data_IF_831100420695
#
_entry.id   IF_831100420695
#
_cell.length_a   1.000
_cell.length_b   1.000
_cell.length_c   1.000
_cell.angle_alpha   90.00
_cell.angle_beta   90.00
_cell.angle_gamma   90.00
#
_symmetry.space_group_name_H-M   'P 1'
#
loop_
_entity.id
_entity.type
_entity.pdbx_description
1 polymer ?
#
# COMPACT_ATOMS: atom_id res chain seq x y z
N UNK A 1 0.72 2.50 -18.91
CA UNK A 1 -0.20 1.71 -18.32
C UNK A 1 0.32 0.09 -18.26
N UNK A 2 0.53 -0.31 -17.16
CA UNK A 2 0.71 -2.24 -17.38
C UNK A 2 -0.29 -2.73 -17.81
N UNK A 3 -0.42 -3.32 -18.64
CA UNK A 3 -1.38 -4.02 -19.51
C UNK A 3 -0.86 -5.82 -19.45
N UNK A 4 -0.04 -6.29 -18.79
CA UNK A 4 0.08 -7.79 -18.64
C UNK A 4 -0.86 -8.75 -18.49
N UNK A 5 -1.71 -8.18 -17.24
CA UNK A 5 -2.55 -9.22 -17.11
C UNK A 5 -3.73 -8.78 -17.97
N UNK A 6 -3.66 -8.17 -19.26
CA UNK A 6 -4.85 -8.70 -20.57
C UNK A 6 -4.43 -9.07 -21.05
N UNK A 7 -3.11 -10.14 -21.60
CA UNK A 7 -2.55 -10.31 -22.49
C UNK A 7 -3.36 -11.83 -22.66
N UNK A 8 -4.07 -12.49 -23.30
CA UNK A 8 -4.50 -13.29 -23.96
C UNK A 8 -3.96 -15.30 -23.32
N UNK A 9 -2.64 -15.11 -23.45
CA UNK A 9 -2.04 -16.09 -22.52
C UNK A 9 -2.40 -15.95 -21.06
N UNK A 10 -2.45 -15.12 -20.34
CA UNK A 10 -2.79 -14.88 -19.11
C UNK A 10 -4.43 -15.32 -18.75
N UNK A 11 -4.98 -14.53 -19.42
CA UNK A 11 -6.29 -15.09 -19.90
C UNK A 11 -6.59 -16.39 -20.02
N UNK A 12 -6.17 -17.03 -20.94
CA UNK A 12 -6.43 -18.37 -21.04
C UNK A 12 -6.18 -19.21 -19.69
N UNK A 13 -5.04 -18.73 -19.17
CA UNK A 13 -4.67 -19.68 -17.95
C UNK A 13 -5.86 -18.99 -16.73
N UNK A 14 -5.77 -18.14 -16.76
CA UNK A 14 -7.22 -17.92 -15.66
C UNK A 14 -8.24 -18.72 -16.15
N UNK A 15 -8.92 -18.78 -16.99
CA UNK A 15 -10.24 -19.41 -17.62
C UNK A 15 -9.68 -21.12 -17.19
N UNK A 16 -8.39 -21.65 -17.30
CA UNK A 16 -7.94 -22.99 -17.22
C UNK A 16 -8.20 -23.44 -15.49
N UNK A 17 -7.93 -22.44 -14.92
CA UNK A 17 -8.04 -22.66 -13.45
C UNK A 17 -9.53 -22.03 -12.61
N UNK A 18 -10.05 -21.47 -13.59
CA UNK A 18 -11.33 -21.45 -13.17
C UNK A 18 -11.80 -20.27 -12.57
N UNK A 19 -10.58 -18.78 -12.45
CA UNK A 19 -10.67 -18.00 -12.01
C UNK A 19 -10.79 -17.07 -12.70
N UNK A 20 -12.06 -15.97 -12.29
CA UNK A 20 -12.49 -14.86 -13.27
C UNK A 20 -12.17 -13.74 -12.96
N UNK A 21 -11.84 -12.76 -13.80
CA UNK A 21 -11.20 -11.98 -13.84
C UNK A 21 -11.72 -10.24 -13.61
N UNK A 22 -11.67 -9.88 -13.11
CA UNK A 22 -12.20 -8.21 -12.88
C UNK A 22 -11.27 -7.30 -13.27
N UNK A 23 -11.23 -6.08 -14.24
CA UNK A 23 -10.48 -5.64 -14.39
C UNK A 23 -11.03 -3.92 -13.95
N UNK A 24 -10.29 -3.30 -13.29
CA UNK A 24 -10.35 -1.70 -12.06
C UNK A 24 -10.11 -0.94 -13.19
N UNK A 25 -11.01 -0.11 -13.54
CA UNK A 25 -10.80 1.25 -14.07
C UNK A 25 -10.18 2.07 -13.94
N UNK A 26 -9.32 2.55 -14.64
CA UNK A 26 -8.05 3.87 -14.11
C UNK A 26 -8.63 5.23 -13.26
N UNK A 27 -8.12 5.01 -12.36
CA UNK A 27 -8.73 6.29 -11.08
C UNK A 27 -9.81 5.44 -9.98
N UNK A 28 -9.80 4.26 -10.23
CA UNK A 28 -10.76 3.28 -9.26
C UNK A 28 -9.98 2.36 -8.32
N UNK A 29 -8.53 2.33 -8.38
CA UNK A 29 -7.69 1.96 -7.31
C UNK A 29 -7.87 1.90 -6.00
N UNK A 30 -8.12 3.67 -6.16
CA UNK A 30 -8.25 3.61 -4.00
C UNK A 30 -9.97 3.54 -3.97
N UNK A 31 -10.81 2.69 -4.30
CA UNK A 31 -12.12 2.62 -3.94
C UNK A 31 -12.38 0.85 -4.62
N UNK A 32 -11.39 0.42 -5.21
CA UNK A 32 -11.88 -1.10 -5.80
C UNK A 32 -10.86 -1.97 -5.72
N UNK A 33 -9.62 -1.73 -4.80
CA UNK A 33 -8.54 -2.82 -4.70
C UNK A 33 -7.91 -2.68 -3.15
N UNK A 34 -8.32 -3.87 -2.81
CA UNK A 34 -7.86 -3.76 -1.37
C UNK A 34 -6.67 -3.68 -0.76
N UNK A 35 -5.56 -3.92 -1.90
CA UNK A 35 -4.05 -3.84 -1.44
C UNK A 35 -4.13 -2.25 -1.34
N UNK A 36 -4.82 -1.29 -2.15
CA UNK A 36 -4.88 0.41 -2.16
C UNK A 36 -5.60 0.76 -1.26
N UNK A 37 -6.78 0.41 -0.85
CA UNK A 37 -7.29 0.50 0.43
C UNK A 37 -6.87 0.35 1.67
N UNK A 38 -6.33 -0.59 1.94
CA UNK A 38 -6.55 -0.71 3.59
C UNK A 38 -4.55 -1.37 4.06
N UNK A 39 -4.11 -2.26 3.14
CA UNK A 39 -3.07 -3.50 2.70
C UNK A 39 -1.73 -2.76 2.78
N UNK A 40 -1.44 -1.64 1.97
CA UNK A 40 -0.40 -1.55 1.24
C UNK A 40 0.43 -0.23 2.47
N UNK A 41 -0.57 0.36 2.87
CA UNK A 41 -0.28 1.77 3.86
C UNK A 41 0.21 0.95 5.26
N UNK A 42 -0.03 -0.11 5.95
CA UNK A 42 0.27 -0.75 7.01
C UNK A 42 1.66 -1.56 6.56
N UNK A 43 1.61 -2.41 5.32
CA UNK A 43 2.73 -2.86 4.74
C UNK A 43 4.10 -1.78 4.64
N UNK A 44 3.60 -1.17 3.77
CA UNK A 44 4.14 -0.05 3.86
C UNK A 44 5.60 0.21 4.76
N UNK A 45 4.85 0.55 6.15
CA UNK A 45 4.74 1.68 7.20
C UNK A 45 5.91 0.37 7.97
N UNK A 46 5.07 -0.77 8.31
CA UNK A 46 5.84 -1.57 9.32
C UNK A 46 7.11 -2.20 8.05
N UNK A 47 7.63 -2.38 6.38
CA UNK A 47 8.49 -2.58 5.88
C UNK A 47 9.36 -1.51 6.31
N UNK A 48 9.54 -0.04 6.11
CA UNK A 48 10.13 1.12 7.13
C UNK A 48 10.24 0.86 7.65
N UNK A 49 9.59 0.81 8.75
CA UNK A 49 10.39 0.54 9.83
C UNK A 49 11.85 -0.42 10.22
N UNK A 50 11.18 -1.55 9.87
CA UNK A 50 12.17 -2.57 9.52
C UNK A 50 13.71 -2.23 8.99
N UNK A 51 13.42 -1.57 7.83
CA UNK A 51 14.68 -0.73 7.31
C UNK A 51 15.41 0.60 8.19
N UNK A 52 14.37 1.22 8.53
CA UNK A 52 15.19 2.53 9.12
C UNK A 52 15.77 1.65 10.20
N UNK A 53 15.35 0.67 11.61
CA UNK A 53 16.16 -0.32 12.45
C UNK A 53 17.45 -0.64 11.86
N UNK A 54 17.23 -1.62 10.53
CA UNK A 54 18.46 -2.17 10.21
C UNK A 54 19.11 -0.87 9.79
N UNK A 55 19.16 0.15 9.00
CA UNK A 55 19.58 1.51 8.92
C UNK A 55 20.27 1.97 10.16
N UNK A 56 19.95 2.19 11.50
CA UNK A 56 20.35 2.55 12.58
C UNK A 56 21.23 1.79 13.59
N UNK A 57 20.40 0.37 13.47
CA UNK A 57 21.08 -0.38 14.52
C UNK A 57 21.94 -1.58 13.70
N UNK A 58 22.18 -2.00 12.49
CA UNK A 58 22.25 -3.17 11.64
C UNK A 58 24.29 -2.75 11.66
N UNK A 59 24.49 -4.16 10.87
CA UNK A 59 25.81 -4.05 10.53
C UNK A 59 26.20 -2.98 9.95
N UNK A 60 27.12 -2.00 9.57
CA UNK A 60 27.65 -1.14 9.10
C UNK A 60 29.00 -1.79 7.76
N UNK A 61 28.16 -2.80 7.73
CA UNK A 61 29.63 -2.99 5.98
C UNK A 61 30.09 -2.15 4.94
N UNK A 62 30.52 -1.60 4.20
CA UNK A 62 31.15 -0.44 3.52
C UNK A 62 31.67 -1.24 2.02
N UNK A 63 31.28 -0.34 1.07
CA UNK A 63 31.97 -1.10 -0.23
C UNK A 63 33.28 -0.21 -0.20
N UNK A 64 34.43 -1.09 -0.95
CA UNK A 64 35.93 -0.03 -1.52
C UNK A 64 35.86 0.96 -1.68
N UNK A 65 34.83 1.23 -2.07
CA UNK A 65 34.42 2.93 -2.16
C UNK A 65 33.88 3.92 -1.30
N UNK A 66 33.78 3.27 -0.06
CA UNK A 66 33.05 3.92 1.22
C UNK A 66 31.45 3.82 1.28
N UNK A 67 30.95 3.49 0.73
CA UNK A 67 29.41 3.83 0.43
C UNK A 67 28.87 2.56 1.49
N UNK A 68 27.58 2.73 2.58
CA UNK A 68 26.90 1.58 3.27
C UNK A 68 26.62 0.38 2.26
N UNK A 69 26.91 -0.47 2.13
CA UNK A 69 26.72 -1.93 1.23
C UNK A 69 25.17 -2.13 2.02
N UNK A 70 24.16 -2.12 0.91
CA UNK A 70 22.78 -2.36 0.38
C UNK A 70 22.48 -3.15 1.11
N UNK A 71 21.18 -3.68 1.45
CA UNK A 71 20.72 -5.09 1.94
C UNK A 71 20.80 -5.85 1.28
N UNK A 72 20.79 -7.24 1.97
CA UNK A 72 20.58 -8.40 1.15
C UNK A 72 18.99 -8.61 0.25
N UNK A 73 19.37 -9.18 -0.75
CA UNK A 73 17.46 -9.78 -0.79
C UNK A 73 17.15 -10.67 -0.02
N UNK A 74 18.36 -11.56 0.74
CA UNK A 74 17.60 -12.31 1.87
C UNK A 74 16.63 -11.40 3.07
N UNK A 75 17.62 -10.56 3.54
CA UNK A 75 16.92 -9.36 4.35
C UNK A 75 16.17 -8.71 3.74
N UNK A 76 15.63 -8.38 2.54
CA UNK A 76 14.84 -7.93 2.50
C UNK A 76 13.02 -8.38 2.02
N UNK A 77 13.33 -10.34 1.65
CA UNK A 77 12.58 -11.07 2.14
C UNK A 77 12.22 -10.87 3.35
N UNK A 78 13.33 -11.28 4.27
CA UNK A 78 12.57 -11.12 5.81
C UNK A 78 11.82 -10.03 6.57
N UNK A 79 12.38 -8.75 5.86
CA UNK A 79 10.87 -7.79 5.99
C UNK A 79 10.11 -8.01 5.94
N UNK A 80 9.80 -8.01 3.94
CA UNK A 80 8.74 -8.62 3.63
C UNK A 80 7.81 -9.40 4.17
N UNK A 81 8.44 -10.57 4.46
CA UNK A 81 7.23 -11.92 5.54
C UNK A 81 6.94 -10.79 6.95
N UNK A 82 7.67 -10.44 7.57
CA UNK A 82 7.53 -9.75 8.77
C UNK A 82 6.49 -8.47 8.68
N UNK A 83 6.63 -8.11 7.67
CA UNK A 83 5.47 -6.54 7.24
C UNK A 83 4.07 -7.64 6.88
N UNK A 84 4.05 -8.39 5.96
CA UNK A 84 2.97 -9.36 5.92
C UNK A 84 2.24 -9.62 7.35
N UNK A 85 3.12 -10.92 7.61
CA UNK A 85 3.08 -11.44 8.98
C UNK A 85 1.98 -10.23 10.13
N UNK A 86 2.32 -8.95 10.23
CA UNK A 86 2.09 -7.76 11.18
C UNK A 86 0.41 -7.09 10.51
N UNK A 87 -0.13 -7.77 9.48
CA UNK A 87 -1.25 -7.42 9.01
C UNK A 87 -2.44 -8.21 9.88
N UNK A 88 -3.14 -7.91 10.60
CA UNK A 88 -4.49 -8.88 11.02
C UNK A 88 -5.22 -9.39 9.94
N UNK A 89 -5.68 -10.69 9.85
CA UNK A 89 -6.65 -11.48 9.17
C UNK A 89 -7.80 -10.60 9.25
N UNK A 90 -7.89 -9.96 9.73
CA UNK A 90 -9.52 -9.09 9.95
C UNK A 90 -9.09 -7.70 9.31
N UNK A 91 -7.83 -6.92 9.32
CA UNK A 91 -7.64 -6.13 7.99
C UNK A 91 -7.83 -6.78 6.73
N UNK A 92 -7.37 -7.62 6.48
CA UNK A 92 -8.02 -8.48 5.39
C UNK A 92 -8.92 -8.65 5.05
N UNK A 93 -9.69 -9.31 5.60
CA UNK A 93 -11.27 -9.22 5.86
C UNK A 93 -12.25 -8.08 5.63
N UNK A 94 -11.75 -7.05 6.30
CA UNK A 94 -12.44 -5.61 5.82
C UNK A 94 -11.85 -4.30 5.09
N UNK A 95 -10.72 -5.12 4.76
CA UNK A 95 -10.37 -4.32 2.97
C UNK A 95 -10.83 -5.02 2.20
N UNK A 96 -11.59 -6.02 2.02
CA UNK A 96 -12.56 -6.70 0.87
C UNK A 96 -13.79 -6.35 1.07
N UNK A 97 -14.27 -6.49 2.15
CA UNK A 97 -15.66 -5.74 2.35
C UNK A 97 -15.87 -4.45 1.94
N UNK A 98 -14.57 -3.44 2.75
CA UNK A 98 -14.92 -2.39 1.86
C UNK A 98 -14.61 -1.76 0.63
N UNK A 99 -14.15 -2.78 -0.33
CA UNK A 99 -14.20 -2.59 -1.74
C UNK A 99 -15.18 -2.99 -2.24
N UNK A 100 -16.11 -3.57 -1.12
CA UNK A 100 -17.67 -4.00 -1.95
C UNK A 100 -17.38 -5.50 -2.64
N UNK A 101 -16.28 -6.63 -2.31
CA UNK A 101 -15.68 -7.31 -3.33
C UNK A 101 -16.50 -8.63 -2.83
N UNK A 102 -16.14 -8.33 -0.95
CA UNK A 102 -16.89 -9.97 -0.18
C UNK A 102 -17.85 -9.62 0.61
N UNK A 103 -19.12 -8.82 0.32
CA UNK A 103 -20.35 -8.47 1.23
C UNK A 103 -21.20 -9.34 0.57
N UNK A 104 -22.45 -9.79 1.61
CA UNK A 104 -23.43 -9.84 1.39
C UNK A 104 -24.18 -8.86 0.04
N UNK A 105 -24.85 -9.92 -1.08
CA UNK A 105 -25.86 -9.66 -2.27
C UNK A 105 -26.63 -8.92 -2.05
N UNK A 106 -27.76 -9.02 -0.92
CA UNK A 106 -28.69 -8.62 -0.20
C UNK A 106 -28.38 -7.28 0.68
N UNK A 107 -27.67 -6.32 0.17
CA UNK A 107 -26.71 -5.53 0.59
C UNK A 107 -27.01 -5.22 2.29
N UNK A 108 -27.20 -6.41 3.27
CA UNK A 108 -27.16 -6.16 4.47
C UNK A 108 -25.52 -5.97 5.38
N UNK A 109 -24.68 -5.73 4.30
CA UNK A 109 -23.20 -5.03 4.72
C UNK A 109 -22.93 -4.25 4.21
N UNK A 110 -23.43 -3.08 3.28
CA UNK A 110 -23.39 -1.94 2.74
C UNK A 110 -22.88 -0.42 4.12
N UNK A 111 -23.14 -0.99 5.06
CA UNK A 111 -22.59 -0.31 5.89
C UNK A 111 -20.65 -0.19 6.35
N UNK A 112 -20.48 -1.09 5.49
CA UNK A 112 -18.80 -1.52 5.60
C UNK A 112 -17.98 -0.72 4.67
N UNK A 113 -18.90 0.10 3.63
CA UNK A 113 -18.55 0.48 2.49
C UNK A 113 -18.06 2.32 2.71
N UNK A 114 -18.48 2.50 4.31
CA UNK A 114 -18.60 4.17 4.30
C UNK A 114 -18.75 4.12 5.50
N UNK A 115 -17.95 2.93 6.51
CA UNK A 115 -17.24 3.34 7.40
C UNK A 115 -15.99 4.09 7.59
N UNK A 116 -15.49 5.15 6.92
CA UNK A 116 -14.84 6.52 6.69
C UNK A 116 -15.66 7.41 7.47
N UNK A 117 -16.63 7.67 6.16
CA UNK A 117 -17.65 8.64 6.64
C UNK A 117 -18.45 9.11 7.98
N UNK A 118 -18.84 7.76 8.58
CA UNK A 118 -18.95 7.61 9.70
C UNK A 118 -18.19 8.16 10.40
N UNK A 119 -16.87 7.36 10.44
CA UNK A 119 -16.12 7.77 11.32
C UNK A 119 -15.46 9.33 11.69
N UNK A 120 -16.03 10.11 10.61
CA UNK A 120 -15.20 11.80 10.39
C UNK A 120 -15.74 12.46 10.93
N UNK A 121 -17.25 12.27 11.50
CA UNK A 121 -18.39 12.93 11.90
C UNK A 121 -18.03 13.68 13.84
N UNK A 122 -17.40 13.22 13.89
CA UNK A 122 -16.99 13.71 15.35
C UNK A 122 -15.08 14.74 15.23
N UNK A 123 -15.72 15.65 14.76
CA UNK A 123 -15.01 16.72 14.94
C UNK A 123 -15.16 18.06 13.89
N UNK A 124 -16.32 18.37 14.19
CA UNK A 124 -16.50 19.90 13.79
C UNK A 124 -17.43 20.79 14.65
N UNK A 125 -17.88 21.18 15.42
CA UNK A 125 -18.14 22.39 15.94
C UNK A 125 -17.41 23.04 17.07
N UNK A 126 -16.63 23.88 16.63
CA UNK A 126 -16.32 25.35 16.93
C UNK A 126 -15.63 26.19 15.81
N UNK A 127 -16.35 27.56 15.79
CA UNK A 127 -16.14 27.99 15.29
C UNK A 127 -15.21 29.13 15.01
N UNK A 128 -14.18 29.81 14.10
CA UNK A 128 -12.89 30.46 13.39
C UNK A 128 -12.19 31.13 14.52
N UNK A 129 -11.09 30.63 14.36
CA UNK A 129 -9.96 31.78 14.32
C UNK A 129 -8.85 31.92 13.09
N UNK A 130 -8.07 32.25 12.17
CA UNK A 130 -7.09 32.21 11.86
C UNK A 130 -6.11 31.46 12.41
N UNK A 131 -5.31 30.23 11.57
CA UNK A 131 -3.67 30.30 11.66
C UNK A 131 -3.79 29.39 10.56
N UNK A 132 -2.89 29.99 9.54
CA UNK A 132 -2.55 29.45 8.33
C UNK A 132 -0.91 28.41 8.94
N UNK A 133 -1.11 26.85 8.71
CA UNK A 133 -0.24 25.99 8.62
C UNK A 133 0.89 26.25 7.42
N UNK A 134 2.04 26.37 7.70
CA UNK A 134 2.83 26.10 6.11
C UNK A 134 3.10 24.78 5.61
N UNK A 135 2.86 25.07 4.58
CA UNK A 135 3.30 23.66 3.39
C UNK A 135 4.17 23.32 3.20
N UNK A 136 4.41 21.93 4.00
CA UNK A 136 5.80 21.36 4.14
C UNK A 136 5.31 19.68 3.59
N UNK A 137 4.91 19.79 2.09
CA UNK A 137 4.25 18.58 1.50
C UNK A 137 5.20 18.37 -0.13
N UNK A 138 6.01 19.10 -0.53
CA UNK A 138 6.46 19.13 -1.55
C UNK A 138 7.75 17.66 -1.87
N UNK A 139 8.15 17.28 -0.35
CA UNK A 139 9.44 16.25 0.03
C UNK A 139 9.05 15.17 -0.86
N UNK A 140 7.21 14.25 -0.85
CA UNK A 140 7.03 13.43 -0.79
C UNK A 140 7.37 12.29 -2.09
N UNK A 141 6.92 13.67 -3.11
CA UNK A 141 6.80 13.43 -4.26
C UNK A 141 7.90 13.05 -5.11
N UNK A 142 8.99 13.35 -4.59
CA UNK A 142 10.27 13.81 -5.80
C UNK A 142 11.21 12.48 -5.91
N UNK A 143 10.93 11.19 -5.27
CA UNK A 143 11.59 9.68 -5.43
C UNK A 143 10.54 8.81 -5.87
N UNK A 144 9.31 8.64 -6.13
CA UNK A 144 8.34 8.13 -7.02
C UNK A 144 8.54 8.02 -8.31
N UNK A 145 8.86 9.73 -9.06
CA UNK A 145 9.45 9.43 -10.86
C UNK A 145 10.89 9.44 -10.81
N UNK A 146 12.05 9.01 -9.87
CA UNK A 146 13.04 9.08 -10.15
C UNK A 146 13.53 7.94 -10.80
N UNK A 147 13.92 7.67 -12.02
CA UNK A 147 14.51 6.81 -12.81
C UNK A 147 15.17 5.90 -12.05
N UNK A 148 15.61 4.45 -12.06
CA UNK A 148 16.22 3.76 -11.55
C UNK A 148 18.02 3.66 -11.85
N UNK A 149 18.42 4.74 -12.62
CA UNK A 149 19.90 5.30 -13.77
C UNK A 149 19.69 6.36 -12.63
N UNK A 150 19.01 6.95 -11.65
CA UNK A 150 19.50 8.04 -11.45
C UNK A 150 19.73 8.09 -9.46
N UNK A 151 19.35 6.94 -9.24
CA UNK A 151 19.67 6.64 -7.64
C UNK A 151 20.99 5.97 -7.87
N UNK A 152 21.78 6.96 -7.57
CA UNK A 152 23.44 6.82 -7.39
C UNK A 152 23.63 7.82 -5.97
N UNK A 153 23.61 6.78 -4.93
CA UNK A 153 24.85 7.07 -3.52
C UNK A 153 24.82 5.78 -2.82
#
# INVERSE_FOLDING_TARGET
MFRAHLVDSVQKNLLRRKTHKAVIPGGCTSLLQPQDVSLNKPFKTKTRALWTEWMISGPKEYTAGGNQRRASYQQVCEWTISAWDSISKETVIKSFKKCGISNAIDGSEDDALYDDLINSSDNTTTTTAEVEPEEDSELDDMYDDMPLSDLQM
#
